data_IF_376943381112
#
_entry.id   IF_376943381112
#
_cell.length_a   1.000
_cell.length_b   1.000
_cell.length_c   1.000
_cell.angle_alpha   90.00
_cell.angle_beta   90.00
_cell.angle_gamma   90.00
#
_symmetry.space_group_name_H-M   'P 1'
#
loop_
_entity.id
_entity.type
_entity.pdbx_description
1 polymer ?
#
# COMPACT_ATOMS: atom_id res chain seq x y z
N UNK A 1 -13.44 -12.50 -14.10
CA UNK A 1 -13.24 -12.68 -12.62
C UNK A 1 -11.94 -11.62 -12.18
N UNK A 2 -12.27 -10.09 -11.66
CA UNK A 2 -11.48 -9.28 -11.41
C UNK A 2 -11.65 -10.15 -9.49
N UNK A 3 -9.78 -9.73 -9.24
CA UNK A 3 -9.90 -9.98 -7.75
C UNK A 3 -9.09 -8.61 -7.12
N UNK A 4 -9.53 -8.79 -5.56
CA UNK A 4 -8.84 -7.76 -4.79
C UNK A 4 -7.53 -8.12 -4.34
N UNK A 5 -6.25 -6.79 -4.57
CA UNK A 5 -5.18 -7.89 -3.64
C UNK A 5 -4.84 -6.63 -2.99
N UNK A 6 -4.65 -7.50 -1.37
CA UNK A 6 -4.75 -6.40 -0.08
C UNK A 6 -3.02 -6.81 -0.01
N UNK A 7 -2.82 -5.96 0.75
CA UNK A 7 -1.24 -5.27 1.44
C UNK A 7 -1.73 -5.06 2.94
N UNK A 8 -0.46 -5.80 3.56
CA UNK A 8 -0.80 -5.44 5.26
C UNK A 8 1.08 -4.78 5.31
N UNK A 9 0.67 -3.98 6.28
CA UNK A 9 2.33 -3.26 7.10
C UNK A 9 2.32 -3.61 8.15
N UNK A 10 2.94 -3.82 8.66
CA UNK A 10 3.38 -4.11 10.32
C UNK A 10 4.21 -2.85 11.00
N UNK A 11 3.12 -1.69 11.72
CA UNK A 11 3.90 -0.55 12.10
C UNK A 11 4.11 -0.80 13.58
N UNK A 12 4.95 -2.13 14.01
CA UNK A 12 4.67 -2.62 14.85
C UNK A 12 3.67 -2.48 16.43
N UNK A 13 4.64 -2.75 17.75
CA UNK A 13 3.75 -3.11 18.70
C UNK A 13 1.97 -3.28 18.73
N UNK A 14 2.08 -4.75 17.64
CA UNK A 14 0.85 -5.07 17.47
C UNK A 14 0.07 -3.94 16.46
N UNK A 15 0.43 -2.94 15.86
CA UNK A 15 -0.57 -1.80 15.29
C UNK A 15 -0.34 -2.62 13.66
N UNK A 16 -1.33 -2.64 13.03
CA UNK A 16 -0.62 -2.85 11.00
C UNK A 16 -1.67 -1.46 10.71
N UNK A 17 -1.42 -1.17 9.75
CA UNK A 17 -1.86 -0.77 8.22
C UNK A 17 -2.14 -1.83 7.18
N UNK A 18 -3.46 -1.38 6.95
CA UNK A 18 -3.96 -2.40 5.59
C UNK A 18 -4.31 -2.10 4.12
N UNK A 19 -4.06 -2.44 2.62
CA UNK A 19 -4.91 -1.45 1.77
C UNK A 19 -5.47 -2.13 0.80
N UNK A 20 -6.56 -2.38 0.10
CA UNK A 20 -6.82 -3.36 -0.89
C UNK A 20 -7.08 -2.48 -2.09
N UNK A 21 -7.00 -3.07 -2.85
CA UNK A 21 -6.84 -2.34 -4.47
C UNK A 21 -7.93 -3.17 -5.59
N UNK A 22 -8.92 -2.86 -5.60
CA UNK A 22 -9.48 -3.76 -7.02
C UNK A 22 -9.00 -3.69 -8.32
N UNK A 23 -8.60 -5.37 -8.44
CA UNK A 23 -8.13 -4.95 -10.27
C UNK A 23 -8.80 -5.79 -10.50
N UNK A 24 -8.82 -5.71 -11.92
CA UNK A 24 -9.98 -6.28 -12.59
C UNK A 24 -8.91 -7.70 -13.42
N UNK A 25 -9.23 -8.39 -13.84
CA UNK A 25 -8.26 -9.40 -14.54
C UNK A 25 -6.92 -9.09 -15.28
N UNK A 26 -7.63 -8.39 -16.45
CA UNK A 26 -6.40 -7.80 -17.16
C UNK A 26 -5.24 -6.92 -16.09
N UNK A 27 -5.91 -6.12 -15.46
CA UNK A 27 -5.15 -5.52 -15.06
C UNK A 27 -4.09 -5.94 -13.99
N UNK A 28 -4.30 -7.43 -13.41
CA UNK A 28 -4.05 -8.08 -12.69
C UNK A 28 -2.96 -8.88 -13.68
N UNK A 29 -2.87 -9.29 -14.39
CA UNK A 29 -2.19 -9.87 -15.48
C UNK A 29 -1.43 -8.78 -16.10
N UNK A 30 -1.55 -7.63 -16.03
CA UNK A 30 -0.41 -6.73 -16.53
C UNK A 30 0.40 -6.27 -15.68
N UNK A 31 0.02 -6.34 -14.11
CA UNK A 31 1.11 -5.87 -12.94
C UNK A 31 1.65 -7.34 -12.31
N UNK A 32 1.09 -8.13 -12.94
CA UNK A 32 2.33 -9.50 -12.69
C UNK A 32 3.16 -9.75 -13.77
N UNK A 33 2.99 -9.62 -15.03
CA UNK A 33 3.65 -9.46 -15.83
C UNK A 33 4.81 -8.39 -15.39
N UNK A 34 4.63 -7.63 -15.20
CA UNK A 34 5.69 -6.55 -14.53
C UNK A 34 6.53 -6.68 -12.97
N UNK A 35 5.86 -7.36 -12.49
CA UNK A 35 5.98 -7.92 -11.33
C UNK A 35 7.25 -9.23 -11.84
N UNK A 36 6.83 -9.83 -12.67
CA UNK A 36 8.04 -11.27 -13.07
C UNK A 36 9.19 -10.96 -14.27
N UNK A 37 8.69 -9.66 -14.50
CA UNK A 37 9.88 -8.93 -15.11
C UNK A 37 11.03 -8.14 -14.50
N UNK A 38 10.53 -7.57 -13.03
CA UNK A 38 11.30 -7.36 -12.09
C UNK A 38 11.64 -8.45 -10.97
N UNK A 39 11.80 -9.47 -11.71
CA UNK A 39 11.83 -10.98 -10.80
C UNK A 39 11.30 -11.02 -9.72
N UNK A 40 9.90 -10.24 -9.61
CA UNK A 40 9.19 -10.66 -8.10
C UNK A 40 7.64 -10.96 -7.81
N UNK A 41 6.88 -11.45 -7.22
CA UNK A 41 5.84 -11.61 -7.29
C UNK A 41 4.93 -10.33 -7.49
N UNK A 42 3.56 -10.69 -8.10
CA UNK A 42 2.19 -9.21 -7.72
C UNK A 42 2.75 -8.95 -6.52
N UNK A 43 2.16 -10.00 -5.38
CA UNK A 43 2.18 -9.79 -4.44
C UNK A 43 3.39 -8.93 -3.48
N UNK A 44 4.61 -9.46 -3.63
CA UNK A 44 5.92 -8.76 -2.96
C UNK A 44 6.20 -7.20 -3.87
N UNK A 45 5.43 -7.06 -5.12
CA UNK A 45 5.67 -5.53 -5.89
C UNK A 45 4.58 -4.93 -5.13
N UNK A 46 3.12 -5.04 -4.70
CA UNK A 46 2.57 -4.23 -4.11
C UNK A 46 2.37 -4.39 -2.37
N UNK A 47 3.17 -5.27 -1.80
CA UNK A 47 3.53 -5.36 -0.58
C UNK A 47 4.73 -4.10 -0.51
N UNK A 48 5.55 -4.48 -1.07
CA UNK A 48 6.57 -2.72 -1.15
C UNK A 48 6.47 -1.71 -1.66
N UNK A 49 5.48 -1.57 -2.78
CA UNK A 49 4.87 -0.30 -3.06
C UNK A 49 3.98 0.20 -1.83
N UNK A 50 3.29 -0.23 -1.27
CA UNK A 50 2.26 -0.45 -0.10
C UNK A 50 3.15 0.13 1.11
N UNK A 51 4.49 -0.11 1.58
CA UNK A 51 5.03 -0.11 2.87
C UNK A 51 5.86 1.14 2.29
N UNK A 52 6.14 1.55 1.11
CA UNK A 52 6.98 3.02 0.89
C UNK A 52 5.87 3.99 1.15
N UNK A 53 4.29 3.64 0.78
CA UNK A 53 3.70 4.85 1.37
C UNK A 53 3.61 4.98 2.70
N UNK A 54 3.51 4.08 3.37
CA UNK A 54 3.59 4.16 4.73
C UNK A 54 4.32 4.48 5.45
N UNK A 55 5.85 4.24 4.79
CA UNK A 55 7.08 4.68 5.22
C UNK A 55 7.24 6.12 5.49
N UNK A 56 6.25 6.82 3.56
CA UNK A 56 6.44 8.00 3.30
C UNK A 56 5.94 8.89 4.26
N UNK A 57 4.27 7.97 4.72
CA UNK A 57 3.46 9.36 5.77
C UNK A 57 3.93 9.08 6.98
N UNK A 58 4.68 8.18 7.85
CA UNK A 58 4.84 7.62 8.91
C UNK A 58 6.35 8.35 8.97
N UNK A 59 6.95 9.32 9.12
CA UNK A 59 8.04 9.36 8.77
C UNK A 59 8.37 10.91 10.13
N UNK A 60 9.42 11.04 10.47
CA UNK A 60 9.89 12.30 11.43
C UNK A 60 9.79 13.12 10.00
N UNK A 61 9.21 14.52 10.63
CA UNK A 61 8.94 15.15 9.01
C UNK A 61 7.72 15.13 8.44
N UNK A 62 7.22 14.11 8.44
CA UNK A 62 6.16 13.48 7.38
C UNK A 62 5.07 14.10 8.04
N UNK A 63 4.25 14.10 7.26
CA UNK A 63 2.47 14.25 7.81
C UNK A 63 1.93 13.70 8.90
N UNK A 64 2.40 12.38 9.11
CA UNK A 64 2.36 11.55 10.72
C UNK A 64 4.01 11.41 11.06
N UNK A 65 4.32 12.03 12.60
CA UNK A 65 5.90 11.85 12.73
C UNK A 65 6.11 10.35 13.51
N UNK A 66 5.23 9.33 13.27
CA UNK A 66 5.09 7.51 13.57
C UNK A 66 3.49 7.34 13.53
N UNK A 67 3.99 5.83 13.53
CA UNK A 67 2.58 5.72 13.63
C UNK A 67 2.15 4.99 14.96
N UNK A 68 3.01 5.08 16.00
CA UNK A 68 2.82 5.26 17.23
C UNK A 68 2.14 6.23 17.82
N UNK A 69 2.77 7.43 17.52
CA UNK A 69 2.00 8.79 17.80
C UNK A 69 0.71 8.72 16.74
N UNK A 70 0.16 8.41 15.94
CA UNK A 70 -0.94 8.37 15.02
C UNK A 70 -1.92 7.61 15.65
N UNK A 71 -1.58 6.59 16.10
CA UNK A 71 -2.49 5.71 17.03
C UNK A 71 -2.39 6.32 18.34
N UNK A 72 -1.89 6.91 18.96
CA UNK A 72 -2.16 7.61 20.06
C UNK A 72 -2.90 8.74 20.05
N UNK A 73 -2.79 9.12 19.18
CA UNK A 73 -3.74 10.78 18.04
C UNK A 73 -5.56 10.03 17.76
N UNK A 74 -5.25 8.80 18.08
CA UNK A 74 -6.69 8.19 17.25
C UNK A 74 -6.84 8.85 15.69
N UNK A 75 -5.79 9.00 14.98
CA UNK A 75 -5.63 9.01 14.06
C UNK A 75 -5.45 8.01 12.96
N UNK A 76 -6.04 6.78 13.24
CA UNK A 76 -5.36 5.73 12.36
C UNK A 76 -6.68 5.68 11.11
N UNK A 77 -7.95 6.09 11.58
CA UNK A 77 -8.89 5.79 10.31
C UNK A 77 -8.37 6.86 9.28
N UNK A 78 -8.06 7.80 9.34
CA UNK A 78 -7.55 9.37 8.65
C UNK A 78 -6.82 8.79 8.20
N UNK A 79 -5.30 7.93 8.36
CA UNK A 79 -3.62 7.53 7.59
C UNK A 79 -4.15 6.65 7.13
N UNK A 80 -5.58 5.28 7.80
CA UNK A 80 -5.70 4.28 6.77
C UNK A 80 -6.72 4.97 5.56
N UNK A 81 -7.25 5.92 5.01
CA UNK A 81 -8.12 6.08 4.22
C UNK A 81 -7.09 6.87 3.29
N UNK A 82 -6.03 8.08 3.85
CA UNK A 82 -4.86 8.25 2.89
C UNK A 82 -3.94 7.18 2.52
N UNK A 83 -3.88 5.97 3.26
CA UNK A 83 -2.74 5.46 2.41
C UNK A 83 -3.55 4.31 1.73
N UNK A 84 -5.10 3.85 1.56
CA UNK A 84 -5.90 3.50 0.36
C UNK A 84 -6.08 4.40 -0.65
N UNK A 85 -6.03 5.67 -0.50
CA UNK A 85 -6.07 6.85 -1.94
C UNK A 85 -4.58 6.72 -2.47
N UNK A 86 -3.62 6.72 -2.19
CA UNK A 86 -2.37 6.38 -2.25
C UNK A 86 -1.89 5.39 -3.06
N UNK A 87 -2.21 4.00 -2.04
CA UNK A 87 -1.91 2.48 -2.79
C UNK A 87 -2.87 2.85 -4.20
N UNK A 88 -4.28 3.19 -3.99
CA UNK A 88 -4.89 2.87 -5.63
C UNK A 88 -4.31 3.51 -6.30
N UNK A 89 -4.26 5.11 -6.35
CA UNK A 89 -3.18 6.10 -7.05
C UNK A 89 -1.61 4.92 -7.66
N UNK A 90 -0.87 4.32 -6.78
CA UNK A 90 0.16 3.80 -7.01
C UNK A 90 0.15 2.66 -7.60
N UNK A 91 -1.04 2.06 -7.56
CA UNK A 91 -1.49 0.87 -8.48
C UNK A 91 -1.62 1.00 -9.85
N UNK A 92 -2.85 2.30 -10.11
CA UNK A 92 -3.14 3.31 -11.56
C UNK A 92 -2.11 3.71 -11.94
N UNK A 93 -0.63 4.02 -11.05
CA UNK A 93 0.43 4.92 -11.54
C UNK A 93 1.38 3.21 -13.00
N UNK A 94 1.27 2.16 -11.61
CA UNK A 94 1.98 0.88 -12.28
C UNK A 94 1.32 0.81 -13.45
N UNK A 95 -0.46 0.70 -13.82
CA UNK A 95 -0.74 0.28 -14.58
C UNK A 95 -0.52 1.17 -16.53
N UNK A 96 -0.37 2.51 -16.10
CA UNK A 96 0.30 3.71 -17.46
C UNK A 96 1.16 2.76 -17.70
N UNK A 97 2.40 2.40 -16.87
CA UNK A 97 3.79 2.08 -17.82
C UNK A 97 3.66 0.77 -18.72
#
# INVERSE_FOLDING_TARGET
GGGTARVRFDAGQGKSFQAAAKLSLRQREQLATHATKAGKSLDAVLTAAYAEEVKALLKPGGEFESAAAAFEAKKEREIQAKLQTKFDQRVEAMLKH
#
